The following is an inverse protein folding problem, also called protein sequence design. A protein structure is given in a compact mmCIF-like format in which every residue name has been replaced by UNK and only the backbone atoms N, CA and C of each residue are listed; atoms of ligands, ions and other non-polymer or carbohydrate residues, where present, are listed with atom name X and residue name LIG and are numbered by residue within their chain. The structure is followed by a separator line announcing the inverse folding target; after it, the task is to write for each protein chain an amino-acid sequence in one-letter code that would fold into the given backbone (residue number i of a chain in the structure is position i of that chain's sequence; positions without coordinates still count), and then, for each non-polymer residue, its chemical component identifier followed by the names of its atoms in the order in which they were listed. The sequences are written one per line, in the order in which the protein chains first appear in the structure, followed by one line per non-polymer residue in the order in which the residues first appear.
data_IF_916024434756
#
_entry.id   IF_916024434756
#
_cell.length_a   1.000
_cell.length_b   1.000
_cell.length_c   1.000
_cell.angle_alpha   90.00
_cell.angle_beta   90.00
_cell.angle_gamma   90.00
#
_symmetry.space_group_name_H-M   'P 1'
#
loop_
_entity.id
_entity.type
_entity.pdbx_description
1 polymer ?
#
# COMPACT_ATOMS: atom_id res chain seq x y z
N UNK A 1 -10.09 2.75 9.15
CA UNK A 1 -9.25 3.44 8.02
C UNK A 1 -8.19 4.76 8.74
N UNK A 2 -7.23 4.74 8.04
CA UNK A 2 -6.61 6.06 8.23
C UNK A 2 -4.86 6.00 7.51
N UNK A 3 -3.85 6.75 7.73
CA UNK A 3 -2.70 6.49 7.23
C UNK A 3 -1.64 5.70 7.26
N UNK A 4 -0.84 4.82 6.61
CA UNK A 4 0.54 4.33 7.16
C UNK A 4 1.03 4.96 6.09
N UNK A 5 2.29 5.85 7.15
CA UNK A 5 3.51 6.46 6.73
C UNK A 5 4.77 5.64 6.76
N UNK A 6 5.32 6.02 5.52
CA UNK A 6 6.50 5.18 5.03
C UNK A 6 7.75 6.01 6.00
N UNK A 7 8.37 5.59 6.96
CA UNK A 7 9.94 6.23 7.09
C UNK A 7 10.80 5.37 7.54
N UNK A 8 11.72 6.37 7.42
CA UNK A 8 13.43 5.91 7.05
C UNK A 8 13.92 6.39 8.31
N UNK A 9 13.70 7.09 9.57
CA UNK A 9 14.08 6.92 10.55
C UNK A 9 13.24 7.28 11.93
N UNK A 10 13.72 6.93 13.22
CA UNK A 10 13.24 7.00 14.50
C UNK A 10 12.64 8.45 14.31
N UNK A 11 13.24 9.81 14.29
CA UNK A 11 12.43 11.13 13.90
C UNK A 11 11.58 10.65 13.20
N UNK A 12 11.89 10.17 11.62
CA UNK A 12 10.71 10.30 10.75
C UNK A 12 9.46 9.50 11.56
N UNK A 13 9.42 8.46 12.31
CA UNK A 13 8.51 8.01 12.81
C UNK A 13 7.60 8.56 13.91
N UNK A 14 8.27 8.99 14.73
CA UNK A 14 7.88 10.12 15.34
C UNK A 14 6.64 11.28 15.00
N UNK A 15 7.10 11.65 14.05
CA UNK A 15 6.77 12.98 13.33
C UNK A 15 5.23 12.33 12.60
N UNK A 16 5.15 11.10 11.86
CA UNK A 16 4.23 10.79 11.91
C UNK A 16 3.31 10.31 13.05
N UNK A 17 3.57 9.56 14.07
CA UNK A 17 2.70 9.42 14.86
C UNK A 17 2.54 10.67 15.26
N UNK A 18 3.22 11.72 16.02
CA UNK A 18 2.19 13.26 16.07
C UNK A 18 1.47 13.58 15.06
N UNK A 19 1.52 13.37 13.96
CA UNK A 19 0.26 13.15 12.87
C UNK A 19 -0.41 12.95 12.84
N UNK A 20 -0.68 11.65 13.77
CA UNK A 20 -1.99 10.91 13.94
C UNK A 20 -2.08 9.73 12.88
N UNK A 21 -0.64 9.19 12.52
CA UNK A 21 -0.90 7.93 11.75
C UNK A 21 -1.38 6.52 12.51
N UNK A 22 -2.35 5.86 11.83
CA UNK A 22 -2.30 4.82 12.52
C UNK A 22 -1.10 3.85 11.98
N UNK A 23 0.05 4.08 11.66
CA UNK A 23 0.98 3.09 11.55
C UNK A 23 1.73 3.29 10.86
N UNK A 24 3.51 3.14 11.27
CA UNK A 24 4.93 3.51 10.24
C UNK A 24 5.12 1.97 9.19
N UNK A 25 5.66 2.27 8.27
CA UNK A 25 6.25 1.46 7.73
C UNK A 25 7.74 1.78 7.97
N UNK A 26 8.23 0.91 8.17
CA UNK A 26 10.15 0.95 8.57
C UNK A 26 10.93 1.00 7.71
N UNK A 27 11.33 1.65 6.35
CA UNK A 27 12.18 1.58 5.49
C UNK A 27 13.65 2.14 5.57
N UNK A 28 14.69 1.42 4.82
CA UNK A 28 15.94 2.56 4.58
C UNK A 28 16.03 3.50 3.71
N UNK A 29 15.09 3.58 3.13
CA UNK A 29 14.80 4.21 1.76
C UNK A 29 13.14 4.28 1.44
N UNK A 30 12.83 5.63 0.90
CA UNK A 30 11.11 5.79 0.51
C UNK A 30 11.42 5.47 -1.18
N UNK A 31 10.63 4.69 -1.87
CA UNK A 31 10.23 4.04 -3.08
C UNK A 31 10.93 4.95 -3.90
N UNK A 32 10.53 6.70 -3.45
CA UNK A 32 11.58 7.43 -4.81
C UNK A 32 13.31 7.16 -4.75
N UNK A 33 13.66 7.16 -3.84
CA UNK A 33 15.09 6.82 -3.41
C UNK A 33 15.76 5.55 -4.19
N UNK A 34 14.16 4.41 -3.57
CA UNK A 34 14.96 2.97 -4.32
C UNK A 34 14.70 3.10 -5.99
N UNK A 35 13.78 3.78 -6.45
CA UNK A 35 13.53 4.20 -8.06
C UNK A 35 15.18 4.74 -8.31
N UNK A 36 15.36 5.80 -8.14
CA UNK A 36 16.31 6.97 -8.52
C UNK A 36 18.01 5.94 -8.09
N UNK A 37 18.04 5.28 -6.99
CA UNK A 37 19.28 4.64 -7.21
C UNK A 37 19.39 3.20 -7.44
N UNK A 38 18.34 2.32 -8.45
CA UNK A 38 17.87 1.49 -8.65
C UNK A 38 19.23 0.01 -8.58
N UNK A 39 19.39 -0.77 -8.97
CA UNK A 39 19.72 -2.22 -8.52
C UNK A 39 18.97 -2.78 -7.74
N UNK A 40 19.33 -3.93 -6.84
CA UNK A 40 18.71 -4.57 -5.76
C UNK A 40 18.30 -4.15 -4.61
N UNK A 41 16.72 -3.69 -4.36
CA UNK A 41 16.23 -3.50 -3.19
C UNK A 41 16.15 -4.66 -2.37
N UNK A 42 16.52 -4.43 -1.35
CA UNK A 42 16.41 -5.77 -0.11
C UNK A 42 15.65 -5.18 1.34
N UNK A 43 15.34 -6.40 2.42
CA UNK A 43 14.54 -5.78 3.53
C UNK A 43 15.69 -4.25 3.92
N UNK A 44 15.43 -3.85 4.93
CA UNK A 44 16.09 -2.83 5.41
C UNK A 44 16.77 -3.53 6.57
N UNK A 45 17.71 -2.52 7.31
CA UNK A 45 18.65 -3.57 8.48
C UNK A 45 18.02 -3.54 9.67
N UNK A 46 18.03 -4.83 10.40
CA UNK A 46 17.55 -4.68 11.35
C UNK A 46 17.50 -4.07 12.87
N UNK A 47 18.87 -3.32 12.71
CA UNK A 47 18.59 -2.38 13.63
C UNK A 47 18.15 -1.23 13.43
N UNK A 48 17.82 -0.61 12.03
CA UNK A 48 17.01 0.03 11.69
C UNK A 48 16.03 -0.14 11.90
N UNK A 49 14.78 -0.80 11.54
CA UNK A 49 13.91 -1.79 12.20
C UNK A 49 13.16 -1.62 13.59
N UNK A 50 14.37 -2.13 14.54
CA UNK A 50 14.71 -1.82 15.68
C UNK A 50 14.10 -0.53 16.43
N UNK A 51 15.25 0.50 16.03
CA UNK A 51 15.39 1.86 16.24
C UNK A 51 13.79 2.45 16.10
N UNK A 52 13.20 2.35 14.95
CA UNK A 52 12.02 2.81 14.85
C UNK A 52 10.51 2.03 15.64
N UNK A 53 10.40 0.71 15.90
CA UNK A 53 9.81 0.11 16.97
C UNK A 53 10.03 0.38 18.25
N UNK A 54 11.14 1.02 18.42
CA UNK A 54 11.30 1.57 20.18
C UNK A 54 10.76 2.76 20.02
N UNK A 55 10.62 3.48 18.59
CA UNK A 55 10.61 5.45 18.75
C UNK A 55 8.98 5.64 18.34
N UNK A 56 8.14 4.69 18.52
CA UNK A 56 6.74 4.81 18.33
C UNK A 56 6.06 4.13 19.10
N UNK A 57 4.56 4.13 19.78
CA UNK A 57 3.56 3.10 20.27
C UNK A 57 3.00 2.65 19.24
N UNK A 58 2.79 3.39 17.80
CA UNK A 58 1.65 2.79 17.14
C UNK A 58 2.27 1.72 16.41
N UNK A 59 1.38 0.94 15.55
CA UNK A 59 2.20 -0.36 14.49
C UNK A 59 3.43 0.09 13.80
N UNK A 60 4.11 -0.63 13.92
CA UNK A 60 5.33 -0.54 12.95
C UNK A 60 5.17 -2.48 11.72
N UNK A 61 5.26 -1.77 10.82
CA UNK A 61 5.37 -2.65 9.64
C UNK A 61 6.96 -2.80 8.66
N UNK A 62 7.28 -3.38 8.15
CA UNK A 62 8.53 -3.57 7.48
C UNK A 62 8.03 -4.66 6.29
N UNK A 63 8.96 -4.36 5.13
CA UNK A 63 9.15 -5.17 3.58
C UNK A 63 9.92 -6.22 3.78
N UNK A 64 8.72 -7.79 3.01
CA UNK A 64 9.91 -8.60 3.04
C UNK A 64 9.96 -8.26 1.04
N UNK A 65 10.71 -8.96 0.22
CA UNK A 65 10.97 -9.41 -1.06
C UNK A 65 9.93 -9.94 -1.35
N UNK A 66 9.29 -9.89 -2.30
CA UNK A 66 8.07 -10.81 -2.87
C UNK A 66 8.92 -12.88 -3.15
N UNK A 67 8.50 -13.48 -2.38
CA UNK A 67 9.10 -15.07 -2.20
C UNK A 67 9.96 -15.08 -1.25
N UNK A 68 10.16 -14.10 -0.88
CA UNK A 68 11.19 -13.98 0.22
C UNK A 68 11.26 -14.68 1.70
N UNK A 69 10.79 -15.65 2.33
CA UNK A 69 10.17 -15.93 3.05
C UNK A 69 11.24 -16.25 4.69
N UNK A 70 12.41 -16.03 4.33
CA UNK A 70 13.58 -16.06 5.41
C UNK A 70 13.30 -14.74 5.59
N UNK A 71 13.52 -13.27 5.17
CA UNK A 71 13.08 -12.07 5.06
C UNK A 71 11.97 -11.77 6.39
N UNK A 72 11.11 -12.42 6.00
CA UNK A 72 9.81 -12.35 6.75
C UNK A 72 9.71 -13.12 8.02
N UNK A 73 10.77 -14.30 8.01
CA UNK A 73 10.86 -15.20 9.15
C UNK A 73 11.95 -13.82 10.25
N UNK A 74 12.79 -13.41 9.32
CA UNK A 74 13.36 -12.28 9.97
C UNK A 74 12.94 -11.28 11.10
N UNK A 75 12.00 -10.66 10.13
CA UNK A 75 11.16 -9.59 10.41
C UNK A 75 10.08 -10.07 11.33
N UNK A 76 9.77 -11.18 11.19
CA UNK A 76 8.43 -12.07 12.14
C UNK A 76 9.63 -11.83 13.80
N UNK A 77 10.68 -12.21 13.97
CA UNK A 77 11.65 -12.39 14.83
C UNK A 77 11.86 -10.43 15.36
N UNK A 78 11.77 -9.94 14.60
CA UNK A 78 12.04 -8.44 14.96
C UNK A 78 11.11 -7.34 16.05
N UNK A 79 9.55 -8.48 15.63
CA UNK A 79 8.60 -7.93 16.48
C UNK A 79 8.00 -6.67 16.17
N UNK A 80 8.01 -7.01 14.35
CA UNK A 80 6.84 -6.05 13.50
C UNK A 80 5.39 -6.61 13.66
N UNK A 81 4.60 -5.62 14.08
CA UNK A 81 3.28 -5.75 13.61
C UNK A 81 2.39 -6.05 12.23
N UNK A 82 3.22 -5.89 11.27
CA UNK A 82 2.96 -6.56 9.85
C UNK A 82 4.12 -6.49 8.95
N UNK A 83 4.01 -7.61 8.11
CA UNK A 83 4.91 -7.57 6.68
C UNK A 83 4.31 -7.49 5.96
N UNK A 84 4.92 -6.38 4.70
CA UNK A 84 4.55 -6.44 3.74
C UNK A 84 5.38 -7.02 2.34
N UNK A 85 4.82 -8.20 1.64
CA UNK A 85 5.53 -8.56 0.65
C UNK A 85 5.02 -7.27 -0.66
N UNK A 86 6.18 -7.06 -0.82
CA UNK A 86 6.17 -5.83 -1.45
C UNK A 86 7.26 -6.17 -2.74
N UNK A 87 6.21 -5.77 -4.09
CA UNK A 87 6.59 -5.34 -5.14
C UNK A 87 7.86 -4.24 -5.75
N UNK A 88 7.95 -3.30 -4.09
CA UNK A 88 8.72 -1.94 -4.04
C UNK A 88 9.92 -2.56 -4.07
N UNK A 89 10.51 -3.53 -3.32
CA UNK A 89 11.86 -4.25 -3.22
C UNK A 89 12.23 -5.62 -4.71
N UNK A 90 12.81 -6.02 -4.47
CA UNK A 90 13.21 -6.53 -5.75
C UNK A 90 13.06 -7.39 -6.00
N UNK A 91 12.09 -8.88 -6.52
CA UNK A 91 11.77 -9.54 -5.89
C UNK A 91 12.66 -10.93 -5.85
N UNK A 92 12.45 -11.65 -4.89
CA UNK A 92 13.29 -12.91 -4.61
C UNK A 92 12.97 -14.23 -5.28
N UNK A 93 11.71 -14.69 -5.89
CA UNK A 93 11.04 -15.30 -6.65
C UNK A 93 10.02 -14.82 -7.39
N UNK A 94 9.98 -15.23 -8.62
CA UNK A 94 9.41 -14.67 -10.02
C UNK A 94 8.04 -15.61 -10.28
N UNK A 95 7.69 -16.66 -9.53
CA UNK A 95 6.83 -17.60 -9.69
C UNK A 95 5.95 -17.56 -8.14
N UNK A 96 6.75 -17.56 -7.07
CA UNK A 96 6.22 -18.27 -5.56
C UNK A 96 5.72 -16.80 -4.79
N UNK A 97 4.95 -16.49 -4.22
CA UNK A 97 4.85 -15.70 -3.17
C UNK A 97 4.93 -16.42 -1.79
N UNK A 98 4.80 -15.36 -0.32
CA UNK A 98 5.18 -16.44 0.73
C UNK A 98 3.95 -16.66 1.28
N UNK A 99 3.81 -18.20 1.41
CA UNK A 99 2.93 -18.94 2.10
C UNK A 99 3.00 -17.90 3.39
N UNK A 100 1.51 -16.83 3.84
CA UNK A 100 1.07 -16.46 4.81
C UNK A 100 0.59 -17.10 5.90
N UNK A 101 0.16 -18.22 5.61
CA UNK A 101 -0.30 -19.06 6.64
C UNK A 101 0.64 -20.03 7.61
N UNK A 102 1.34 -19.89 7.25
CA UNK A 102 2.84 -20.04 8.10
C UNK A 102 3.85 -19.23 9.19
N UNK A 103 2.65 -18.21 8.87
CA UNK A 103 3.17 -17.16 10.07
C UNK A 103 2.09 -16.47 11.06
N UNK A 104 2.59 -16.07 12.30
CA UNK A 104 1.82 -15.41 13.03
C UNK A 104 1.49 -14.04 12.78
N UNK A 105 2.64 -13.52 12.32
CA UNK A 105 2.28 -11.44 11.46
C UNK A 105 1.52 -11.48 10.34
N UNK A 106 0.55 -10.83 10.72
CA UNK A 106 -0.14 -10.88 9.49
C UNK A 106 0.52 -9.67 8.09
N UNK A 107 0.40 -10.44 7.08
CA UNK A 107 0.48 -10.10 5.90
C UNK A 107 -0.15 -8.54 5.11
N UNK A 108 0.14 -7.64 4.32
CA UNK A 108 -0.29 -6.97 3.58
C UNK A 108 0.12 -7.09 1.84
N UNK A 109 0.08 -6.71 1.18
CA UNK A 109 0.25 -7.31 -0.01
C UNK A 109 -0.71 -6.39 -1.15
N UNK A 110 -0.20 -6.09 -2.54
CA UNK A 110 -0.15 -5.25 -3.31
C UNK A 110 -1.03 -5.76 -4.38
N UNK A 111 -2.00 -5.72 -5.41
CA UNK A 111 -2.70 -5.71 -6.52
C UNK A 111 -3.08 -4.26 -7.43
N UNK A 112 -3.21 -4.77 -8.43
CA UNK A 112 -3.39 -4.00 -9.86
C UNK A 112 -4.94 -4.55 -10.39
N UNK A 113 -5.33 -5.53 -9.31
CA UNK A 113 -6.70 -5.77 -10.32
C UNK A 113 -7.61 -6.83 -9.07
N UNK A 114 -8.63 -7.40 -9.02
CA UNK A 114 -9.52 -8.31 -8.23
C UNK A 114 -8.76 -9.54 -8.27
N UNK A 115 -8.71 -10.24 -9.22
CA UNK A 115 -7.87 -11.48 -9.98
C UNK A 115 -6.66 -11.97 -8.57
N UNK A 116 -5.50 -10.72 -8.68
CA UNK A 116 -4.42 -10.69 -8.20
C UNK A 116 -4.60 -10.27 -6.49
N UNK A 117 -5.45 -9.60 -6.42
CA UNK A 117 -6.34 -8.97 -4.28
C UNK A 117 -6.48 -10.64 -4.15
N UNK A 118 -7.76 -11.57 -4.77
CA UNK A 118 -7.94 -13.05 -4.70
C UNK A 118 -7.11 -13.75 -4.47
N UNK A 119 -5.93 -13.82 -5.33
CA UNK A 119 -4.59 -14.55 -5.22
C UNK A 119 -4.04 -14.38 -3.68
N UNK A 120 -3.63 -13.19 -3.47
CA UNK A 120 -2.47 -12.94 -2.15
C UNK A 120 -3.63 -13.11 -1.00
N UNK A 121 -5.10 -13.00 -0.71
CA UNK A 121 -5.57 -13.22 0.45
C UNK A 121 -5.87 -15.26 0.56
N UNK A 122 -5.83 -15.72 -1.13
CA UNK A 122 -5.72 -17.21 -0.81
C UNK A 122 -4.86 -17.88 -0.12
N UNK A 123 -3.56 -16.85 -0.25
CA UNK A 123 -1.85 -17.21 0.06
C UNK A 123 -2.14 -16.40 1.87
N UNK A 124 -2.89 -16.14 2.48
CA UNK A 124 -2.89 -15.58 3.87
C UNK A 124 -3.08 -13.69 3.91
N UNK A 125 -3.15 -13.08 2.40
CA UNK A 125 -2.86 -11.38 3.14
C UNK A 125 -4.22 -11.12 4.09
N UNK A 126 -3.31 -10.77 5.24
CA UNK A 126 -4.53 -9.92 6.31
C UNK A 126 -4.76 -8.48 5.46
N UNK A 127 -4.52 -7.97 4.19
CA UNK A 127 -4.85 -6.60 3.87
C UNK A 127 -4.65 -6.87 2.42
N UNK A 128 -4.82 -6.05 1.76
CA UNK A 128 -4.45 -5.31 0.16
C UNK A 128 -4.43 -3.84 0.20
N UNK A 129 -3.84 -3.65 -0.36
CA UNK A 129 -3.44 -2.45 -0.79
C UNK A 129 -3.37 -2.48 -2.42
N UNK A 130 -3.69 -1.00 -3.13
CA UNK A 130 -3.12 -0.62 -4.65
C UNK A 130 -1.33 -0.67 -4.84
N UNK A 131 -1.29 -1.30 -5.68
CA UNK A 131 0.32 -1.23 -6.03
C UNK A 131 0.49 0.40 -6.70
N UNK A 132 -0.29 0.84 -7.44
CA UNK A 132 0.44 1.89 -8.02
C UNK A 132 1.56 2.16 -8.79
N UNK A 133 1.95 3.14 -8.52
CA UNK A 133 3.35 3.25 -9.26
C UNK A 133 4.09 4.33 -7.96
N UNK A 134 4.86 3.48 -6.66
CA UNK A 134 5.15 4.11 -5.89
C UNK A 134 6.69 4.93 -5.99
N UNK A 135 6.70 5.96 -5.32
CA UNK A 135 7.53 6.79 -5.31
C UNK A 135 7.35 7.90 -6.65
N UNK A 136 6.19 7.58 -7.53
CA UNK A 136 6.54 8.62 -8.26
C UNK A 136 5.42 10.21 -7.83
N UNK A 137 5.03 10.35 -7.13
CA UNK A 137 4.06 11.12 -6.45
C UNK A 137 3.07 11.73 -7.40
N UNK A 138 2.88 10.56 -8.48
CA UNK A 138 1.28 10.42 -9.58
C UNK A 138 0.50 9.59 -8.88
N UNK A 139 -0.60 9.86 -8.01
CA UNK A 139 -1.43 8.76 -8.23
C UNK A 139 -2.69 8.23 -9.24
N UNK A 140 -1.67 8.61 -10.33
CA UNK A 140 -3.03 7.89 -11.38
C UNK A 140 -3.24 6.36 -11.53
N UNK A 141 -1.81 5.63 -11.61
CA UNK A 141 -2.17 4.53 -11.32
C UNK A 141 -2.51 3.89 -10.44
N UNK A 142 -2.63 4.15 -8.75
CA UNK A 142 -3.27 3.97 -7.82
C UNK A 142 -4.92 3.86 -7.70
N UNK A 143 -5.03 5.30 -8.36
CA UNK A 143 -6.67 5.44 -8.67
C UNK A 143 -6.92 4.39 -9.94
N UNK A 144 -6.24 3.92 -10.70
CA UNK A 144 -6.38 2.89 -12.21
C UNK A 144 -6.96 1.39 -11.05
N UNK A 145 -5.69 1.19 -10.37
CA UNK A 145 -5.89 -0.15 -9.61
C UNK A 145 -7.31 -0.15 -9.22
N UNK A 146 -7.66 0.91 -8.17
CA UNK A 146 -8.61 0.96 -6.80
C UNK A 146 -10.23 0.87 -7.98
N UNK A 147 -10.04 1.54 -8.76
CA UNK A 147 -11.17 1.19 -10.00
C UNK A 147 -11.64 0.40 -10.97
N UNK A 148 -10.40 -0.13 -11.14
CA UNK A 148 -10.20 -1.77 -11.68
C UNK A 148 -11.11 -2.79 -10.37
N UNK A 149 -10.45 -2.79 -9.23
CA UNK A 149 -11.03 -3.77 -8.27
C UNK A 149 -12.08 -3.49 -8.10
N UNK A 150 -12.75 -2.28 -8.19
CA UNK A 150 -14.19 -1.72 -7.77
C UNK A 150 -15.22 -2.49 -8.79
N UNK A 151 -14.67 -1.97 -9.82
CA UNK A 151 -15.61 -2.37 -11.14
C UNK A 151 -15.65 -3.83 -11.40
N UNK A 152 -14.43 -4.55 -11.35
CA UNK A 152 -14.16 -6.26 -11.29
C UNK A 152 -15.93 -6.66 -10.12
N UNK A 153 -15.14 -5.74 -8.99
CA UNK A 153 -16.38 -6.75 -7.44
C UNK A 153 -18.20 -6.30 -7.84
N UNK A 154 -18.35 -5.25 -8.48
CA UNK A 154 -19.72 -4.60 -8.85
C UNK A 154 -20.04 -5.64 -9.82
N UNK A 155 -19.04 -6.15 -11.01
CA UNK A 155 -19.15 -6.79 -12.47
C UNK A 155 -19.69 -7.97 -11.28
N UNK A 156 -19.36 -8.78 -10.67
CA UNK A 156 -19.51 -10.12 -9.76
C UNK A 156 -21.29 -9.68 -9.09
N UNK A 157 -21.28 -8.95 -8.47
CA UNK A 157 -22.53 -8.90 -7.63
C UNK A 157 -23.87 -9.48 -9.04
N UNK A 158 -23.56 -9.00 -10.05
CA UNK A 158 -24.51 -8.78 -11.46
C UNK A 158 -24.55 -10.40 -11.90
N UNK A 159 -23.57 -11.12 -11.80
CA UNK A 159 -23.43 -13.09 -12.29
C UNK A 159 -24.16 -13.91 -11.44
N UNK A 160 -24.74 -14.39 -12.50
CA UNK A 160 -25.46 -15.77 -11.48
C UNK A 160 -24.23 -16.49 -11.39
N UNK A 161 -24.87 -17.64 -10.58
CA UNK A 161 -24.06 -18.94 -10.11
C UNK A 161 -23.18 -19.32 -11.42
N UNK A 162 -23.79 -19.65 -12.36
CA UNK A 162 -22.83 -19.95 -13.58
C UNK A 162 -21.80 -19.19 -14.04
N UNK A 163 -22.13 -18.19 -14.08
CA UNK A 163 -21.45 -17.37 -14.85
C UNK A 163 -20.22 -16.68 -13.62
N UNK A 164 -20.47 -17.19 -12.03
CA UNK A 164 -19.25 -16.98 -11.19
C UNK A 164 -18.16 -18.35 -11.53
N UNK A 165 -18.34 -19.63 -11.75
CA UNK A 165 -17.60 -20.18 -12.34
C UNK A 165 -16.57 -19.34 -13.42
N UNK A 166 -16.87 -19.02 -14.44
CA UNK A 166 -16.68 -18.81 -15.50
C UNK A 166 -15.34 -17.39 -15.29
N UNK A 167 -16.17 -16.50 -14.06
CA UNK A 167 -15.61 -15.25 -13.49
C UNK A 167 -14.57 -15.70 -12.32
N UNK A 168 -14.65 -16.81 -11.94
CA UNK A 168 -13.48 -17.87 -11.14
C UNK A 168 -11.86 -17.82 -11.76
N UNK A 169 -12.51 -18.44 -12.89
CA UNK A 169 -11.22 -19.35 -13.90
C UNK A 169 -10.64 -17.57 -14.46
N UNK A 170 -11.44 -16.74 -15.27
CA UNK A 170 -10.83 -15.58 -15.71
C UNK A 170 -10.31 -15.14 -14.91
N UNK A 171 -10.55 -14.85 -13.44
CA UNK A 171 -10.12 -13.73 -12.16
C UNK A 171 -8.63 -14.49 -11.80
N UNK A 172 -8.66 -16.37 -12.08
CA UNK A 172 -7.56 -16.91 -11.54
C UNK A 172 -7.84 -17.03 -10.07
N UNK A 173 -8.60 -17.19 -9.41
CA UNK A 173 -8.67 -17.02 -7.98
C UNK A 173 -10.12 -17.93 -7.89
N UNK A 174 -10.11 -18.54 -6.24
CA UNK A 174 -10.81 -19.82 -5.59
C UNK A 174 -12.31 -19.02 -6.13
N UNK A 175 -12.67 -20.31 -6.40
CA UNK A 175 -14.44 -20.27 -6.69
C UNK A 175 -15.27 -19.38 -5.29
N UNK A 176 -14.97 -19.87 -3.93
CA UNK A 176 -15.73 -19.81 -2.60
C UNK A 176 -14.89 -18.09 -2.57
N UNK A 177 -14.27 -17.43 -2.65
CA UNK A 177 -13.53 -16.12 -2.99
C UNK A 177 -14.62 -15.29 -3.60
N UNK A 178 -14.52 -15.64 -4.47
CA UNK A 178 -15.47 -14.76 -6.16
C UNK A 178 -16.69 -14.94 -5.54
N UNK A 179 -17.32 -15.93 -4.87
CA UNK A 179 -18.91 -15.65 -4.54
C UNK A 179 -18.60 -15.43 -3.56
N UNK A 180 -17.95 -15.32 -2.30
CA UNK A 180 -18.04 -14.07 -1.02
C UNK A 180 -18.45 -12.82 -1.30
N UNK A 181 -16.91 -12.41 -2.51
CA UNK A 181 -17.10 -11.11 -2.92
C UNK A 181 -18.32 -10.99 -3.70
N UNK A 182 -19.03 -11.32 -4.49
CA UNK A 182 -19.87 -11.29 -5.12
C UNK A 182 -21.64 -10.81 -4.37
N UNK A 183 -21.52 -11.74 -3.60
CA UNK A 183 -22.44 -11.60 -2.21
C UNK A 183 -22.41 -10.33 -1.32
N UNK A 184 -21.19 -10.25 -0.72
CA UNK A 184 -20.56 -9.06 0.22
C UNK A 184 -20.86 -7.67 -0.57
N UNK A 185 -20.49 -7.67 -1.68
CA UNK A 185 -19.60 -6.49 -2.32
C UNK A 185 -18.38 -5.98 -2.33
N UNK A 186 -17.80 -6.72 -1.32
CA UNK A 186 -16.46 -6.13 -0.74
C UNK A 186 -14.87 -7.56 -0.72
N UNK A 187 -14.07 -6.91 -0.99
CA UNK A 187 -13.22 -7.95 -0.39
C UNK A 187 -13.09 -8.44 1.01
N UNK A 188 -13.06 -9.63 1.46
CA UNK A 188 -13.06 -9.92 2.77
C UNK A 188 -11.78 -9.45 4.06
N UNK A 189 -10.80 -8.60 3.34
CA UNK A 189 -9.78 -8.07 3.76
C UNK A 189 -9.90 -6.69 3.52
N UNK A 190 -9.60 -5.34 4.31
CA UNK A 190 -9.45 -4.33 4.32
C UNK A 190 -9.05 -3.72 3.01
N UNK A 191 -8.84 -3.05 2.11
CA UNK A 191 -8.37 -1.96 1.27
C UNK A 191 -8.00 -1.06 1.34
N UNK A 192 -6.60 -0.74 1.15
CA UNK A 192 -5.94 0.34 1.04
C UNK A 192 -5.48 0.81 -0.05
N UNK A 193 -5.12 2.47 -0.72
CA UNK A 193 -4.50 2.79 -1.68
C UNK A 193 -2.74 3.18 -1.01
N UNK A 194 -2.19 2.98 -1.89
CA UNK A 194 -0.81 3.17 -1.95
C UNK A 194 -0.22 3.50 -3.64
N UNK A 195 0.89 3.80 -3.75
CA UNK A 195 1.48 3.99 -4.76
C UNK A 195 1.25 6.00 -5.16
N UNK A 196 2.12 6.96 -5.22
CA UNK A 196 1.91 8.29 -5.45
C UNK A 196 0.99 9.10 -4.79
N UNK A 197 0.49 9.16 -3.60
CA UNK A 197 -0.23 9.93 -2.65
C UNK A 197 0.47 11.08 -2.49
N UNK A 198 0.48 12.10 -2.81
CA UNK A 198 1.48 12.86 -2.27
C UNK A 198 0.80 14.17 -1.84
N UNK A 199 -0.36 14.34 -1.51
CA UNK A 199 -1.36 15.53 -1.47
C UNK A 199 -2.39 15.10 -0.59
N UNK A 200 -3.25 16.26 0.49
CA UNK A 200 -4.68 16.08 1.24
C UNK A 200 -5.44 15.33 0.32
N UNK A 201 -5.18 16.52 -0.70
CA UNK A 201 -6.69 15.98 -2.35
C UNK A 201 -6.43 14.70 -2.48
N UNK A 202 -5.23 14.04 -2.97
CA UNK A 202 -5.02 12.73 -3.43
C UNK A 202 -5.43 11.97 -2.48
N UNK A 203 -5.71 12.14 -0.69
CA UNK A 203 -5.55 11.08 0.41
C UNK A 203 -7.13 10.97 0.18
N UNK A 204 -8.13 12.19 0.59
CA UNK A 204 -9.26 12.50 -0.24
C UNK A 204 -9.77 12.12 -1.44
N UNK A 205 -9.32 12.04 -2.53
CA UNK A 205 -9.74 11.41 -3.39
C UNK A 205 -9.79 10.47 -3.19
N UNK A 206 -9.13 9.11 -3.20
CA UNK A 206 -9.02 7.89 -3.02
C UNK A 206 -10.04 7.58 -1.40
N UNK A 207 -9.94 8.05 -0.70
CA UNK A 207 -11.42 7.99 0.47
C UNK A 207 -12.32 8.08 -0.34
N UNK A 208 -13.12 9.12 -1.15
CA UNK A 208 -14.37 9.27 -1.62
C UNK A 208 -15.16 8.35 -2.51
N UNK A 209 -13.26 7.81 -3.32
CA UNK A 209 -13.62 6.57 -3.93
C UNK A 209 -13.95 5.25 -3.56
N UNK A 210 -13.85 5.00 -2.43
CA UNK A 210 -13.88 3.73 -1.13
C UNK A 210 -13.04 3.02 -0.75
N UNK A 211 -11.90 3.76 -0.95
CA UNK A 211 -10.39 2.91 -0.28
C UNK A 211 -10.80 3.34 1.22
N UNK A 212 -10.44 2.35 2.54
CA UNK A 212 -10.64 2.14 3.22
C UNK A 212 -9.60 2.90 4.10
N UNK A 213 -8.36 3.42 3.67
CA UNK A 213 -7.21 3.72 4.37
C UNK A 213 -6.20 4.22 3.35
N UNK A 214 -4.81 4.71 3.51
CA UNK A 214 -3.83 5.24 2.43
C UNK A 214 -2.72 4.77 2.36
N UNK A 215 -1.41 4.34 2.07
CA UNK A 215 -0.25 4.26 2.73
C UNK A 215 0.23 5.66 1.70
N UNK A 216 1.06 6.21 2.28
CA UNK A 216 1.96 7.37 1.68
C UNK A 216 3.38 7.38 1.84
N UNK A 217 3.82 7.44 0.96
CA UNK A 217 5.84 6.79 0.83
C UNK A 217 6.53 8.22 1.07
N UNK A 218 6.89 8.26 -0.47
CA UNK A 218 7.77 9.46 -0.91
C UNK A 218 7.41 11.17 -0.90
N UNK A 219 5.88 11.13 -0.56
CA UNK A 219 5.31 12.45 -0.73
C UNK A 219 5.35 13.55 0.41
N UNK A 220 5.32 12.41 1.91
CA UNK A 220 5.81 13.08 2.87
C UNK A 220 7.12 14.00 3.36
N UNK A 221 8.01 12.98 2.91
CA UNK A 221 9.60 13.13 3.44
C UNK A 221 9.86 13.98 2.28
N UNK A 222 9.63 14.16 1.09
CA UNK A 222 10.31 14.19 -0.30
C UNK A 222 9.55 15.53 -0.31
N UNK A 223 8.55 16.08 0.64
CA UNK A 223 8.02 17.68 0.62
C UNK A 223 9.12 18.40 1.12
N UNK A 224 8.30 19.95 1.07
CA UNK A 224 9.07 21.03 1.47
C UNK A 224 8.76 21.03 3.18
N UNK A 225 7.46 20.46 3.77
CA UNK A 225 7.19 20.83 4.90
C UNK A 225 6.35 19.56 5.43
N UNK A 226 7.64 17.96 5.61
CA UNK A 226 7.25 17.02 6.05
C UNK A 226 5.87 17.11 7.43
N UNK A 227 6.07 17.66 8.80
CA UNK A 227 5.55 17.82 9.41
C UNK A 227 4.03 17.68 9.27
N UNK A 228 3.63 19.49 8.25
CA UNK A 228 2.15 20.07 8.24
C UNK A 228 1.26 19.17 7.29
N UNK A 229 2.43 18.86 6.19
CA UNK A 229 2.12 17.78 5.38
C UNK A 229 0.98 16.58 5.86
N UNK A 230 2.11 15.82 6.59
CA UNK A 230 1.53 14.37 7.38
C UNK A 230 0.25 14.49 8.20
N UNK A 231 0.10 15.54 8.85
CA UNK A 231 -0.98 16.22 9.93
C UNK A 231 -2.41 16.40 8.52
N UNK A 232 -1.90 17.11 7.68
CA UNK A 232 -3.26 17.48 6.49
C UNK A 232 -3.45 16.24 5.74
N UNK A 233 -2.66 15.30 5.69
CA UNK A 233 -3.30 14.38 4.90
C UNK A 233 -3.77 13.36 5.86
N UNK A 234 -3.29 13.39 7.32
CA UNK A 234 -4.76 12.50 7.76
C UNK A 234 -5.58 12.50 7.88
N UNK A 235 -5.64 14.38 8.34
CA UNK A 235 -6.75 14.79 8.62
C UNK A 235 -7.64 14.89 7.35
N UNK A 236 -7.43 15.05 5.93
CA UNK A 236 -8.01 14.55 4.84
C UNK A 236 -8.76 13.30 4.50
N UNK A 237 -7.71 12.36 5.26
CA UNK A 237 -8.04 10.84 5.07
C UNK A 237 -9.42 11.10 6.07
N UNK A 238 -9.24 11.62 7.05
CA UNK A 238 -10.47 11.47 7.83
C UNK A 238 -11.83 12.01 7.71
N UNK A 239 -11.83 13.14 7.20
CA UNK A 239 -12.61 14.40 6.67
C UNK A 239 -12.80 14.56 4.76
N UNK A 240 -12.71 13.77 4.43
CA UNK A 240 -12.32 13.39 3.20
C UNK A 240 -13.61 13.89 2.10
N UNK A 241 -14.54 13.81 3.01
CA UNK A 241 -15.99 14.46 2.04
C UNK A 241 -16.56 16.08 2.37
N UNK A 242 -15.55 16.38 3.17
CA UNK A 242 -15.97 17.81 3.82
C UNK A 242 -14.99 18.90 2.70
N UNK A 243 -15.44 19.72 1.61
CA UNK A 243 -14.84 20.00 0.94
C UNK A 243 -13.97 21.06 1.92
N UNK A 244 -14.67 22.05 2.54
CA UNK A 244 -14.58 23.19 2.72
C UNK A 244 -13.49 23.11 3.94
N UNK A 245 -13.20 21.73 4.47
CA UNK A 245 -11.98 21.69 5.26
C UNK A 245 -10.86 20.93 4.36
N UNK A 246 -11.41 20.96 3.79
CA UNK A 246 -10.09 20.33 2.69
C UNK A 246 -9.44 21.13 1.86
N UNK A 247 -9.88 22.45 1.41
CA UNK A 247 -9.59 23.49 1.18
C UNK A 247 -9.05 24.46 1.99
N UNK A 248 -8.78 23.79 3.53
CA UNK A 248 -8.59 24.78 4.85
C UNK A 248 -6.81 23.93 4.49
N UNK A 249 -7.02 22.80 4.80
CA UNK A 249 -6.04 21.82 4.87
C UNK A 249 -4.72 21.83 3.77
N UNK A 250 -5.37 22.28 2.14
CA UNK A 250 -4.48 22.25 1.64
C UNK A 250 -3.81 23.43 1.67
N UNK A 251 -4.10 24.83 2.11
CA UNK A 251 -2.86 25.90 2.48
C UNK A 251 -1.87 25.69 3.12
N UNK A 252 -0.11 26.27 2.95
CA UNK A 252 0.71 26.62 3.48
C UNK A 252 1.43 25.40 3.53
N UNK A 253 1.16 24.31 3.08
CA UNK A 253 1.87 23.14 3.11
C UNK A 253 3.73 23.43 2.27
N UNK A 254 4.05 24.43 1.94
CA UNK A 254 4.76 24.16 1.42
C UNK A 254 5.24 23.47 -0.02
N UNK A 255 6.37 23.29 -1.11
CA UNK A 255 6.21 22.43 -1.92
C UNK A 255 5.66 20.94 -1.69
N UNK A 256 4.78 20.37 -2.55
CA UNK A 256 4.40 18.93 -2.82
C UNK A 256 5.80 18.79 -3.47
N UNK A 257 5.86 17.02 -3.23
CA UNK A 257 6.84 16.46 -4.05
C UNK A 257 7.16 16.75 -5.47
N UNK A 258 7.76 17.12 -6.41
CA UNK A 258 7.96 17.45 -7.47
C UNK A 258 7.02 15.87 -8.32
N UNK A 259 8.17 14.90 -8.42
CA UNK A 259 7.44 13.60 -8.90
C UNK A 259 7.83 13.49 -10.11
N UNK A 260 7.44 11.79 -10.51
CA UNK A 260 7.59 12.01 -11.39
C UNK A 260 6.20 11.07 -12.43
N UNK A 261 5.56 12.01 -13.56
CA UNK A 261 4.47 11.34 -14.44
C UNK A 261 5.27 9.84 -14.64
N UNK A 262 4.06 9.29 -14.46
CA UNK A 262 3.82 7.21 -14.53
C UNK A 262 4.01 7.66 -16.09
N UNK A 263 3.67 8.05 -16.75
CA UNK A 263 3.55 7.73 -18.51
C UNK A 263 4.95 8.04 -18.89
N UNK A 264 6.38 9.01 -18.23
CA UNK A 264 7.71 8.93 -18.44
C UNK A 264 8.59 7.59 -18.08
N UNK A 265 7.32 6.81 -17.04
CA UNK A 265 8.44 5.42 -16.49
C UNK A 265 8.09 4.56 -17.90
N UNK A 266 9.64 4.11 -17.78
CA UNK A 266 9.92 2.71 -19.35
C UNK A 266 9.07 1.57 -18.28
N UNK A 267 8.24 0.69 -19.25
CA UNK A 267 7.61 -0.36 -18.81
C UNK A 267 9.05 -1.26 -18.20
N UNK A 268 10.33 -1.71 -18.37
CA UNK A 268 10.90 -2.69 -17.43
C UNK A 268 10.97 -1.82 -16.11
N UNK A 269 10.62 -0.85 -15.95
CA UNK A 269 11.09 -0.14 -14.23
C UNK A 269 9.70 0.30 -13.83
N UNK A 270 8.84 -0.15 -14.13
CA UNK A 270 7.59 -0.23 -13.46
C UNK A 270 6.85 -0.93 -12.29
N UNK A 271 7.38 -0.79 -11.24
CA UNK A 271 7.64 -1.40 -9.84
C UNK A 271 5.70 -2.83 -9.95
N UNK A 272 4.99 -1.67 -10.47
CA UNK A 272 3.68 -2.36 -10.00
C UNK A 272 3.21 -3.70 -11.14
N UNK A 273 4.17 -3.97 -12.13
CA UNK A 273 4.06 -5.05 -13.10
C UNK A 273 5.14 -6.23 -12.02
N UNK A 274 5.81 -6.45 -10.94
CA UNK A 274 5.80 -7.32 -10.63
C UNK A 274 5.35 -8.25 -9.58
N UNK A 275 5.44 -9.15 -9.81
CA UNK A 275 4.41 -10.39 -9.29
C UNK A 275 2.86 -10.20 -9.87
N UNK A 276 2.23 -11.47 -9.69
CA UNK A 276 0.99 -11.37 -10.57
C UNK A 276 -0.59 -12.58 -9.81
#
# INVERSE_FOLDING_TARGET
GGVIMDVVTPEQARIAEDAGASAVMALERVPADIRAQGGVARMSDPELIEGIVEAVDIPVMAKARIGHFVEAQILGELGVDFIDESEVLSPADYVNHINKWDFDVPFVCGATNLGEALRRITEGAAMIRSKGEAGTGDVSEAVKHLRTIKAEIARLRHLDRDELYVAAKELQAPYDLVAEVAETGKLPVVLFVAGGVATPADAALVRQMGAEGVFVGSGIFKSGNPAARAEAIVKAATLYDQPAELAKLSRGLGEAMVGINVNDVPAPHRLAERGW
#
